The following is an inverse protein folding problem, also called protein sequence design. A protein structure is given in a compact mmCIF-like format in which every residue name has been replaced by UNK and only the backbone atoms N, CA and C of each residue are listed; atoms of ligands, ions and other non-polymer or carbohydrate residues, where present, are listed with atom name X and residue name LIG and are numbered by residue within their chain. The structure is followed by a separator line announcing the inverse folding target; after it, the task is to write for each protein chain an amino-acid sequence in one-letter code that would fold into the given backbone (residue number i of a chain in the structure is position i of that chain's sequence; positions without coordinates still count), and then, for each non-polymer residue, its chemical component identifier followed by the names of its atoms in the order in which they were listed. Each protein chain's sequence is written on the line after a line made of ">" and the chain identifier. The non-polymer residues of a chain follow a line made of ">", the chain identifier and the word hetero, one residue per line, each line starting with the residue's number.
data_IF_425671727994
#
_entry.id   IF_425671727994
#
_cell.length_a   1.000
_cell.length_b   1.000
_cell.length_c   1.000
_cell.angle_alpha   90.00
_cell.angle_beta   90.00
_cell.angle_gamma   90.00
#
_symmetry.space_group_name_H-M   'P 1'
#
loop_
_entity.id
_entity.type
_entity.pdbx_description
1 polymer ?
#
# COMPACT_ATOMS: atom_id res chain seq x y z
N UNK A 1 -43.88 -7.57 -30.78
CA UNK A 1 -42.76 -7.54 -30.09
C UNK A 1 -41.25 -7.06 -30.33
N UNK A 2 -41.05 -5.66 -29.92
CA UNK A 2 -40.31 -4.84 -30.08
C UNK A 2 -38.45 -5.44 -29.39
N UNK A 3 -37.41 -5.36 -30.43
CA UNK A 3 -36.21 -5.70 -30.48
C UNK A 3 -36.05 -4.60 -29.97
N UNK A 4 -36.44 -3.73 -28.54
CA UNK A 4 -35.57 -2.25 -28.33
C UNK A 4 -34.50 -3.47 -27.59
N UNK A 5 -33.31 -3.32 -28.54
CA UNK A 5 -31.75 -3.68 -28.42
C UNK A 5 -31.58 -2.68 -26.93
N UNK A 6 -31.16 -3.27 -25.90
CA UNK A 6 -30.92 -2.83 -24.49
C UNK A 6 -29.77 -2.16 -23.93
N UNK A 7 -28.79 -1.42 -24.99
CA UNK A 7 -27.79 -0.51 -25.17
C UNK A 7 -28.66 0.91 -25.05
N UNK A 8 -29.69 1.14 -24.34
CA UNK A 8 -30.31 2.55 -24.14
C UNK A 8 -30.66 3.07 -22.99
N UNK A 9 -30.56 1.88 -21.89
CA UNK A 9 -31.08 2.14 -20.55
C UNK A 9 -30.11 3.06 -19.76
N UNK A 10 -29.99 4.46 -19.67
CA UNK A 10 -29.36 5.75 -18.64
C UNK A 10 -28.74 4.27 -17.53
N UNK A 11 -29.78 4.30 -16.88
CA UNK A 11 -29.24 2.84 -15.66
C UNK A 11 -28.09 1.90 -16.13
N UNK A 12 -28.03 1.23 -17.05
CA UNK A 12 -26.73 0.34 -17.10
C UNK A 12 -25.62 1.00 -16.94
N UNK A 13 -25.41 2.59 -17.56
CA UNK A 13 -24.56 3.20 -18.12
C UNK A 13 -24.13 3.71 -16.44
N UNK A 14 -25.32 4.21 -15.95
CA UNK A 14 -24.84 4.86 -14.58
C UNK A 14 -24.10 3.77 -13.67
N UNK A 15 -24.83 2.29 -13.42
CA UNK A 15 -24.92 1.32 -12.88
C UNK A 15 -23.11 0.84 -13.23
N UNK A 16 -22.71 0.99 -14.23
CA UNK A 16 -21.29 0.51 -14.82
C UNK A 16 -20.18 2.19 -14.39
N UNK A 17 -20.67 2.89 -14.54
CA UNK A 17 -19.33 4.00 -14.26
C UNK A 17 -19.91 3.49 -12.46
N UNK A 18 -20.49 3.86 -12.21
CA UNK A 18 -20.69 3.77 -10.15
C UNK A 18 -20.07 2.72 -9.75
N UNK A 19 -19.83 1.10 -10.20
CA UNK A 19 -19.22 0.34 -9.80
C UNK A 19 -17.73 0.40 -10.21
N UNK A 20 -17.30 0.63 -11.71
CA UNK A 20 -16.10 1.01 -11.98
C UNK A 20 -15.03 1.93 -11.03
N UNK A 21 -15.69 3.34 -10.25
CA UNK A 21 -14.96 3.71 -9.46
C UNK A 21 -15.24 3.54 -7.96
N UNK A 22 -16.71 2.54 -7.97
CA UNK A 22 -16.16 2.27 -6.52
C UNK A 22 -15.01 0.46 -6.49
N UNK A 23 -15.16 0.26 -7.53
CA UNK A 23 -13.70 -0.95 -7.40
C UNK A 23 -12.10 -0.03 -7.64
N UNK A 24 -12.19 0.90 -8.73
CA UNK A 24 -11.01 1.70 -8.21
C UNK A 24 -11.22 1.88 -6.81
N UNK A 25 -11.40 2.73 -6.14
CA UNK A 25 -11.39 3.14 -4.76
C UNK A 25 -10.86 1.97 -3.92
N UNK A 26 -11.76 0.50 -3.69
CA UNK A 26 -11.03 -0.89 -3.66
C UNK A 26 -9.97 -1.14 -3.54
N UNK A 27 -9.63 -1.39 -4.91
CA UNK A 27 -7.75 -1.77 -5.16
C UNK A 27 -7.15 -0.78 -4.81
N UNK A 28 -7.33 0.57 -4.73
CA UNK A 28 -6.46 1.66 -4.33
C UNK A 28 -6.43 1.53 -2.51
N UNK A 29 -7.57 1.13 -1.78
CA UNK A 29 -7.60 0.96 -0.34
C UNK A 29 -6.93 -0.55 -0.14
N UNK A 30 -7.04 -1.34 -0.70
CA UNK A 30 -6.53 -2.93 -1.15
C UNK A 30 -4.83 -2.51 -1.22
N UNK A 31 -4.26 -2.36 -2.13
CA UNK A 31 -3.15 -1.87 -2.61
C UNK A 31 -2.03 -1.17 -0.99
N UNK A 32 -2.61 0.07 -0.91
CA UNK A 32 -2.20 1.14 0.66
C UNK A 32 -2.47 0.09 1.55
N UNK A 33 -3.44 -0.76 1.79
CA UNK A 33 -3.93 -1.99 3.12
C UNK A 33 -2.90 -2.66 3.04
N UNK A 34 -2.08 -3.28 2.09
CA UNK A 34 -1.38 -4.56 1.64
C UNK A 34 0.16 -3.73 2.00
N UNK A 35 0.21 -2.54 1.35
CA UNK A 35 1.59 -1.78 1.37
C UNK A 35 1.71 -1.45 3.20
N UNK A 36 0.74 -0.86 3.99
CA UNK A 36 0.76 -0.94 5.47
C UNK A 36 1.33 -2.07 5.73
N UNK A 37 0.68 -3.45 5.36
CA UNK A 37 1.11 -4.56 5.90
C UNK A 37 2.30 -5.09 6.01
N UNK A 38 2.79 -5.06 4.61
CA UNK A 38 4.09 -4.61 4.02
C UNK A 38 5.25 -3.99 5.41
N UNK A 39 5.17 -2.95 5.54
CA UNK A 39 5.20 -1.97 6.60
C UNK A 39 5.63 -2.93 7.91
N UNK A 40 4.29 -3.19 8.42
CA UNK A 40 4.10 -4.12 9.44
C UNK A 40 5.22 -5.21 9.55
N UNK A 41 5.12 -5.91 8.56
CA UNK A 41 6.09 -6.60 8.74
C UNK A 41 7.31 -6.67 8.75
N UNK A 42 7.91 -5.57 8.03
CA UNK A 42 9.22 -5.24 7.61
C UNK A 42 9.92 -4.99 8.95
N UNK A 43 8.66 -4.16 10.16
CA UNK A 43 9.36 -3.73 11.66
C UNK A 43 8.98 -4.91 12.74
N UNK A 44 9.07 -6.17 12.24
CA UNK A 44 8.71 -7.20 13.06
C UNK A 44 7.17 -7.75 13.63
N UNK A 45 6.61 -7.37 13.09
CA UNK A 45 4.86 -8.03 13.25
C UNK A 45 4.35 -7.00 14.32
N UNK A 46 4.70 -5.24 14.53
CA UNK A 46 4.20 -4.54 15.23
C UNK A 46 2.95 -4.29 14.76
N UNK A 47 2.30 -4.21 16.40
CA UNK A 47 0.82 -3.73 16.08
C UNK A 47 0.21 -3.04 15.25
N UNK A 48 -0.90 -3.46 14.69
CA UNK A 48 -1.62 -2.50 13.42
C UNK A 48 -1.45 -1.11 14.15
N UNK A 49 -1.57 -0.29 15.20
CA UNK A 49 -1.90 0.35 15.44
C UNK A 49 -0.68 1.39 15.37
N UNK A 50 0.33 0.98 15.63
CA UNK A 50 1.87 1.48 15.31
C UNK A 50 1.85 1.40 14.07
N UNK A 51 1.74 0.26 13.20
CA UNK A 51 1.78 0.22 12.00
C UNK A 51 1.19 1.56 11.04
N UNK A 52 0.08 1.95 11.65
CA UNK A 52 -0.72 2.69 10.88
C UNK A 52 0.02 4.15 11.09
N UNK A 53 -0.07 4.69 12.68
CA UNK A 53 1.45 5.47 12.49
C UNK A 53 2.63 5.99 12.12
N UNK A 54 3.21 4.76 11.94
CA UNK A 54 4.64 4.79 10.92
C UNK A 54 4.17 4.73 9.71
N UNK A 55 3.32 4.02 9.10
CA UNK A 55 2.36 4.48 7.70
C UNK A 55 2.23 5.97 7.54
N UNK A 56 1.45 6.37 8.86
CA UNK A 56 0.71 8.11 8.06
C UNK A 56 1.87 9.15 8.92
N UNK A 57 2.33 8.66 9.18
CA UNK A 57 3.80 9.86 9.26
C UNK A 57 5.07 9.77 9.09
N UNK A 58 5.37 8.66 8.55
CA UNK A 58 6.22 8.25 7.10
C UNK A 58 5.97 9.13 5.97
N UNK A 59 4.56 8.57 5.70
CA UNK A 59 4.27 9.54 4.11
C UNK A 59 4.25 10.73 4.29
N UNK A 60 3.69 11.70 5.56
CA UNK A 60 3.54 12.71 5.76
C UNK A 60 4.47 13.43 5.07
N UNK A 61 5.69 13.26 5.44
CA UNK A 61 6.92 14.22 4.74
C UNK A 61 6.95 13.78 3.39
N UNK A 62 6.87 12.96 3.02
CA UNK A 62 7.52 12.18 1.44
C UNK A 62 6.19 12.43 0.66
N UNK A 63 5.14 12.71 0.86
CA UNK A 63 3.82 12.57 0.39
C UNK A 63 3.70 12.69 -1.32
N UNK A 64 4.31 13.67 -1.77
CA UNK A 64 4.49 13.93 -3.32
C UNK A 64 4.91 13.02 -3.93
N UNK A 65 6.05 12.54 -3.46
CA UNK A 65 7.33 11.69 -3.78
C UNK A 65 6.54 10.10 -3.68
N UNK A 66 6.11 9.59 -2.97
CA UNK A 66 5.59 8.43 -2.47
C UNK A 66 4.66 8.42 -3.63
N UNK A 67 3.18 9.15 -3.41
CA UNK A 67 2.15 8.81 -4.35
C UNK A 67 2.56 8.71 -5.97
N UNK A 68 3.51 9.62 -6.37
CA UNK A 68 3.85 9.41 -7.73
C UNK A 68 4.13 8.13 -8.24
N UNK A 69 5.42 8.26 -7.25
CA UNK A 69 6.34 6.29 -7.80
C UNK A 69 4.98 5.12 -7.47
N UNK A 70 4.09 5.68 -6.50
CA UNK A 70 2.95 4.87 -6.00
C UNK A 70 2.23 4.23 -7.12
N UNK A 71 2.00 5.81 -7.83
CA UNK A 71 0.73 5.67 -8.98
C UNK A 71 1.56 5.46 -10.25
N UNK A 72 2.74 5.45 -10.63
CA UNK A 72 3.54 4.75 -11.35
C UNK A 72 3.26 2.94 -11.75
N UNK A 73 3.19 2.94 -10.57
CA UNK A 73 2.87 1.09 -11.01
C UNK A 73 1.34 0.86 -10.67
N UNK A 74 0.83 1.82 -9.58
CA UNK A 74 -0.34 1.53 -9.18
C UNK A 74 -1.78 1.85 -10.98
N UNK A 75 -0.79 2.24 -12.57
CA UNK A 75 -1.66 3.00 -13.42
C UNK A 75 -1.56 1.79 -14.29
N UNK A 76 -0.33 0.91 -14.72
CA UNK A 76 -0.50 -0.03 -15.27
C UNK A 76 -1.69 -1.50 -15.05
N UNK A 77 -1.90 -1.47 -13.53
CA UNK A 77 -2.55 -2.28 -13.33
C UNK A 77 -3.96 -1.74 -13.07
N UNK A 78 -4.39 -0.43 -13.18
CA UNK A 78 -5.46 0.40 -13.60
C UNK A 78 -5.98 0.16 -14.98
N UNK A 79 -5.12 0.32 -15.84
CA UNK A 79 -5.30 0.25 -17.23
C UNK A 79 -5.92 -1.47 -16.98
N UNK A 80 -5.45 -2.32 -16.94
CA UNK A 80 -5.38 -3.66 -16.78
C UNK A 80 -6.94 -3.97 -16.34
N UNK A 81 -7.01 -3.84 -15.06
CA UNK A 81 -8.09 -3.33 -14.52
C UNK A 81 -9.61 -3.12 -15.16
N UNK A 82 -9.83 -1.76 -16.02
CA UNK A 82 -10.51 -1.25 -16.75
C UNK A 82 -10.98 -1.75 -17.65
N UNK A 83 -9.33 -2.43 -18.38
CA UNK A 83 -9.87 -2.91 -19.52
C UNK A 83 -10.64 -4.80 -19.18
N UNK A 84 -10.37 -5.21 -18.24
CA UNK A 84 -10.57 -6.58 -17.93
C UNK A 84 -12.21 -6.27 -17.67
N UNK A 85 -12.46 -5.62 -16.67
CA UNK A 85 -14.01 -4.95 -16.87
C UNK A 85 -14.86 -4.68 -17.35
N UNK A 86 -14.85 -3.91 -18.60
CA UNK A 86 -15.44 -3.27 -18.88
C UNK A 86 -15.44 -4.26 -20.35
N UNK A 87 -14.14 -5.23 -20.67
CA UNK A 87 -14.80 -6.59 -21.39
C UNK A 87 -15.53 -7.69 -21.07
N UNK A 88 -15.46 -7.44 -19.26
CA UNK A 88 -16.18 -8.60 -18.83
C UNK A 88 -17.35 -8.39 -19.06
N UNK A 89 -17.77 -6.71 -18.42
CA UNK A 89 -19.14 -6.33 -18.06
C UNK A 89 -20.39 -6.56 -19.67
N UNK A 90 -19.40 -6.08 -21.02
CA UNK A 90 -19.98 -6.09 -21.64
C UNK A 90 -20.51 -7.48 -22.31
N UNK A 91 -18.79 -8.25 -22.63
CA UNK A 91 -19.57 -9.80 -22.73
C UNK A 91 -20.43 -10.03 -22.21
N UNK A 92 -20.45 -10.26 -21.08
CA UNK A 92 -21.60 -10.83 -19.89
C UNK A 92 -23.34 -10.04 -20.26
N UNK A 93 -23.18 -9.37 -21.19
CA UNK A 93 -24.50 -8.40 -21.05
C UNK A 93 -24.93 -8.84 -22.72
N UNK A 94 -23.92 -9.54 -22.93
CA UNK A 94 -24.70 -10.30 -24.81
C UNK A 94 -25.51 -11.54 -24.07
N UNK A 95 -24.93 -12.23 -22.84
CA UNK A 95 -25.08 -13.83 -22.26
C UNK A 95 -26.77 -13.35 -21.99
N UNK A 96 -27.57 -13.53 -22.84
CA UNK A 96 -29.14 -13.68 -22.60
C UNK A 96 -29.65 -13.76 -20.94
N UNK A 97 -29.36 -15.24 -20.33
CA UNK A 97 -29.44 -15.69 -19.07
C UNK A 97 -29.03 -15.28 -18.15
N UNK A 98 -27.86 -14.10 -18.27
CA UNK A 98 -27.64 -13.26 -17.13
C UNK A 98 -27.87 -11.67 -17.40
N UNK A 99 -28.52 -11.66 -18.16
CA UNK A 99 -29.11 -10.02 -18.41
C UNK A 99 -30.64 -10.10 -17.90
N UNK A 100 -31.38 -10.97 -18.45
CA UNK A 100 -32.49 -11.54 -18.15
C UNK A 100 -32.49 -11.68 -16.04
N UNK A 101 -31.40 -12.43 -15.83
CA UNK A 101 -31.39 -12.53 -14.40
C UNK A 101 -30.98 -11.30 -13.35
N UNK A 102 -30.89 -9.41 -13.92
CA UNK A 102 -31.05 -9.07 -13.24
C UNK A 102 -29.43 -8.00 -13.26
N UNK A 103 -29.56 -6.85 -13.07
CA UNK A 103 -28.49 -5.76 -13.28
C UNK A 103 -27.50 -6.88 -11.80
N UNK A 104 -27.87 -7.03 -10.55
CA UNK A 104 -27.08 -7.25 -9.81
C UNK A 104 -26.05 -8.44 -10.33
N UNK A 105 -26.80 -9.03 -11.02
CA UNK A 105 -26.00 -10.62 -11.11
C UNK A 105 -24.97 -10.31 -12.62
N UNK A 106 -25.20 -9.59 -13.18
CA UNK A 106 -23.95 -8.96 -14.37
C UNK A 106 -23.09 -8.49 -14.07
N UNK A 107 -23.38 -7.32 -12.92
CA UNK A 107 -22.64 -6.40 -12.02
C UNK A 107 -21.10 -7.60 -11.03
N UNK A 108 -22.32 -8.28 -10.29
CA UNK A 108 -21.11 -9.22 -9.27
C UNK A 108 -20.45 -10.24 -10.36
N UNK A 109 -20.83 -10.58 -11.24
CA UNK A 109 -20.37 -12.21 -12.10
C UNK A 109 -18.82 -10.78 -12.80
N UNK A 110 -19.23 -9.92 -13.08
CA UNK A 110 -17.94 -9.21 -14.29
C UNK A 110 -17.02 -8.55 -12.82
N UNK A 111 -17.38 -8.26 -11.80
CA UNK A 111 -16.34 -8.04 -10.37
C UNK A 111 -15.68 -9.28 -9.94
N UNK A 112 -15.96 -10.47 -10.10
CA UNK A 112 -15.26 -11.97 -9.83
C UNK A 112 -14.73 -11.86 -10.43
N UNK A 113 -14.58 -11.98 -12.09
CA UNK A 113 -14.17 -12.27 -13.30
C UNK A 113 -12.58 -11.19 -13.20
N UNK A 114 -12.80 -10.20 -12.96
CA UNK A 114 -12.21 -8.77 -12.95
C UNK A 114 -11.23 -9.36 -11.20
N UNK A 115 -11.62 -9.69 -9.98
CA UNK A 115 -10.68 -9.86 -9.30
C UNK A 115 -9.98 -11.21 -9.47
N UNK A 116 -10.65 -12.02 -10.48
CA UNK A 116 -9.36 -13.37 -10.29
C UNK A 116 -8.24 -12.97 -11.19
N UNK A 117 -8.64 -11.96 -12.21
CA UNK A 117 -7.70 -11.46 -13.02
C UNK A 117 -6.45 -10.74 -12.18
N UNK A 118 -6.81 -10.11 -11.51
CA UNK A 118 -6.26 -8.73 -10.45
C UNK A 118 -5.41 -9.94 -9.27
N UNK A 119 -5.75 -10.64 -9.12
CA UNK A 119 -5.18 -11.84 -7.89
C UNK A 119 -4.36 -12.25 -8.94
N UNK A 120 -3.93 -12.76 -9.92
CA UNK A 120 -3.02 -13.38 -10.83
C UNK A 120 -2.05 -12.38 -11.12
N UNK A 121 -2.08 -11.05 -11.27
CA UNK A 121 -1.13 -9.80 -11.18
C UNK A 121 -0.81 -9.55 -9.44
N UNK A 122 -0.96 -10.00 -8.54
CA UNK A 122 -0.73 -9.58 -7.69
C UNK A 122 0.72 -9.60 -7.10
N UNK A 123 1.49 -10.45 -7.87
CA UNK A 123 3.04 -10.51 -7.40
C UNK A 123 3.51 -9.35 -8.05
N UNK A 124 3.17 -8.55 -8.73
CA UNK A 124 3.77 -7.28 -9.45
C UNK A 124 3.51 -6.27 -8.41
N UNK A 125 2.40 -6.34 -7.74
CA UNK A 125 2.15 -5.23 -6.66
C UNK A 125 3.47 -5.26 -5.35
N UNK A 126 3.42 -6.94 -5.12
CA UNK A 126 4.43 -6.85 -4.29
C UNK A 126 5.96 -7.09 -4.49
N UNK A 127 6.18 -7.02 -5.94
CA UNK A 127 7.85 -6.14 -6.28
C UNK A 127 7.93 -4.80 -6.32
N UNK A 128 6.10 -4.61 -6.55
CA UNK A 128 6.79 -2.60 -6.11
C UNK A 128 6.40 -2.27 -4.97
N UNK A 129 6.17 -3.17 -4.04
CA UNK A 129 6.21 -2.92 -2.56
C UNK A 129 7.38 -2.95 -2.06
N UNK A 130 8.36 -3.90 -2.47
CA UNK A 130 10.45 -4.11 -2.31
C UNK A 130 10.47 -2.59 -2.88
N UNK A 131 10.56 -2.47 -4.32
CA UNK A 131 10.87 -0.79 -4.67
C UNK A 131 10.57 0.03 -3.60
N UNK A 132 9.63 0.46 -3.38
CA UNK A 132 9.25 1.64 -2.83
C UNK A 132 9.75 1.43 -1.22
N UNK A 133 9.77 0.18 -0.53
CA UNK A 133 10.28 -0.04 0.95
C UNK A 133 11.63 0.39 0.48
N UNK A 134 12.23 0.24 -0.17
CA UNK A 134 13.58 -0.01 -0.64
C UNK A 134 14.08 1.97 -0.58
N UNK A 135 13.37 2.37 -1.63
CA UNK A 135 13.32 3.86 -1.79
C UNK A 135 13.18 4.93 -0.42
N UNK A 136 12.09 4.21 0.26
CA UNK A 136 11.86 5.06 1.69
C UNK A 136 11.70 4.44 3.16
N UNK A 137 12.13 2.88 2.72
CA UNK A 137 12.84 2.48 4.52
C UNK A 137 13.37 3.46 5.35
N UNK A 138 14.01 4.69 4.84
CA UNK A 138 14.82 5.32 5.72
C UNK A 138 14.13 5.97 6.08
N UNK A 139 13.19 6.27 5.81
CA UNK A 139 12.20 7.66 6.18
C UNK A 139 10.96 6.72 6.92
N UNK A 140 10.65 5.75 6.73
CA UNK A 140 10.34 4.95 7.83
C UNK A 140 10.38 4.49 8.78
N UNK A 141 11.76 3.99 8.68
CA UNK A 141 12.67 3.74 9.93
C UNK A 141 13.26 5.37 11.32
N UNK A 142 13.21 5.87 10.62
CA UNK A 142 13.61 7.60 11.06
C UNK A 142 12.18 7.95 11.95
N UNK A 143 10.98 7.38 11.20
CA UNK A 143 9.68 7.68 12.12
C UNK A 143 9.44 6.88 13.16
N UNK A 144 10.10 5.49 13.20
CA UNK A 144 9.60 4.48 13.79
C UNK A 144 10.47 5.03 14.78
N UNK A 145 11.79 5.29 14.66
CA UNK A 145 12.85 5.17 16.09
C UNK A 145 12.56 6.64 16.87
N UNK A 146 11.91 7.71 15.73
CA UNK A 146 11.22 9.05 16.39
C UNK A 146 9.94 8.99 17.90
N UNK A 147 9.31 7.83 17.00
CA UNK A 147 7.86 6.98 17.93
C UNK A 147 8.45 6.29 19.04
N UNK A 148 9.27 5.43 19.09
CA UNK A 148 9.99 5.03 20.04
C UNK A 148 10.54 5.39 20.84
N UNK A 149 11.65 6.67 20.79
CA UNK A 149 11.86 7.47 21.25
C UNK A 149 10.88 8.36 22.75
N UNK A 150 9.79 8.69 22.11
CA UNK A 150 8.56 9.38 22.65
C UNK A 150 8.10 8.82 23.21
N UNK A 151 7.64 7.02 23.14
CA UNK A 151 7.03 6.13 23.71
C UNK A 151 7.88 5.95 25.46
N UNK A 152 9.16 5.79 24.96
CA UNK A 152 10.59 5.60 25.76
C UNK A 152 10.37 6.66 26.47
N UNK A 153 10.56 7.56 26.11
CA UNK A 153 10.44 8.72 27.36
C UNK A 153 9.44 9.05 28.13
N UNK A 154 8.40 8.55 27.23
CA UNK A 154 6.63 8.78 28.27
C UNK A 154 7.01 7.68 29.47
N UNK A 155 7.85 6.26 28.82
CA UNK A 155 7.83 5.67 30.09
C UNK A 155 8.99 5.87 31.27
N UNK A 156 9.69 6.41 31.13
CA UNK A 156 10.66 7.34 32.08
C UNK A 156 10.09 8.31 32.84
N UNK A 157 9.22 8.99 32.21
CA UNK A 157 8.97 10.05 33.10
C UNK A 157 7.50 9.56 33.82
N UNK A 158 7.27 8.24 33.65
CA UNK A 158 6.19 7.44 34.55
C UNK A 158 7.13 6.51 35.62
N UNK A 159 8.24 7.19 35.90
CA UNK A 159 9.25 6.21 36.76
C UNK A 159 8.98 5.40 38.05
N UNK A 160 8.25 6.25 38.86
CA UNK A 160 7.40 5.72 39.85
C UNK A 160 7.71 4.60 40.70
N UNK A 161 6.79 3.90 39.62
CA UNK A 161 6.33 2.36 39.84
C UNK A 161 6.40 1.02 39.47
N UNK A 162 7.30 0.91 38.20
CA UNK A 162 8.09 -0.04 37.85
C UNK A 162 8.91 -0.87 38.44
N UNK A 163 8.38 -1.86 39.07
CA UNK A 163 9.39 -3.36 39.44
C UNK A 163 10.67 -3.67 38.86
N UNK A 164 11.30 -4.33 38.78
CA UNK A 164 12.80 -4.41 39.01
C UNK A 164 12.70 -5.05 37.77
N UNK A 165 12.08 -6.04 36.98
CA UNK A 165 11.92 -6.78 35.79
C UNK A 165 11.36 -5.43 34.38
N UNK A 166 10.36 -5.00 34.81
CA UNK A 166 9.81 -3.61 33.76
C UNK A 166 11.05 -2.56 33.71
N UNK A 167 11.66 -2.08 35.13
CA UNK A 167 13.29 -1.42 34.68
C UNK A 167 14.56 -1.95 33.46
N UNK A 168 14.89 -3.33 33.88
CA UNK A 168 15.45 -3.90 32.45
C UNK A 168 14.57 -4.34 31.31
N UNK A 169 13.60 -4.32 30.92
CA UNK A 169 12.78 -4.17 29.59
C UNK A 169 13.37 -3.11 29.04
N UNK A 170 12.88 -1.86 30.10
CA UNK A 170 13.27 -0.56 29.27
C UNK A 170 14.62 -0.07 29.03
N UNK A 171 15.58 -1.13 29.71
CA UNK A 171 16.88 -0.87 29.23
C UNK A 171 17.29 -1.53 28.74
N UNK A 172 17.04 -2.75 28.30
CA UNK A 172 17.09 -3.10 26.70
C UNK A 172 16.20 -2.93 26.04
N UNK A 173 15.12 -2.21 25.74
CA UNK A 173 14.44 -1.85 24.85
C UNK A 173 15.51 -0.24 24.20
N UNK A 174 16.03 0.53 25.36
CA UNK A 174 16.51 1.84 24.91
C UNK A 174 18.28 1.10 24.35
N UNK A 175 18.66 0.00 24.90
CA UNK A 175 20.16 -0.31 23.65
C UNK A 175 19.64 -0.69 22.73
N UNK A 176 18.94 -1.81 22.55
CA UNK A 176 18.29 -1.60 21.24
C UNK A 176 18.24 -1.20 20.25
N UNK A 177 17.91 0.07 20.29
CA UNK A 177 17.23 1.17 20.32
C UNK A 177 17.99 2.16 19.51
N UNK A 178 19.43 1.85 20.90
CA UNK A 178 20.18 2.61 20.26
C UNK A 178 21.45 2.38 19.06
N UNK A 179 21.46 0.77 19.04
CA UNK A 179 21.69 0.01 17.92
C UNK A 179 21.56 0.32 17.01
N UNK A 180 20.11 0.35 16.61
CA UNK A 180 19.26 0.80 15.32
C UNK A 180 19.67 2.02 15.09
N UNK A 181 19.87 2.97 15.81
CA UNK A 181 19.92 4.63 15.49
C UNK A 181 21.86 4.60 15.14
N UNK A 182 22.20 3.88 15.69
CA UNK A 182 23.90 3.83 15.20
C UNK A 182 24.12 2.89 13.80
N UNK A 183 23.43 1.99 13.70
CA UNK A 183 23.40 1.47 12.13
C UNK A 183 23.03 1.96 11.24
N UNK A 184 21.85 2.63 11.53
CA UNK A 184 21.14 4.26 10.63
C UNK A 184 22.43 4.96 10.64
N UNK A 185 22.69 5.54 11.61
CA UNK A 185 23.63 6.23 10.98
C UNK A 185 25.36 6.00 10.49
N UNK A 186 25.73 4.97 10.44
CA UNK A 186 26.58 4.24 9.42
C UNK A 186 26.45 4.00 8.08
N UNK A 187 25.00 3.46 7.71
CA UNK A 187 24.74 3.04 6.86
C UNK A 187 24.78 4.74 5.85
N UNK A 188 24.09 5.56 6.20
CA UNK A 188 24.35 6.70 5.97
C UNK A 188 25.66 7.47 5.39
N UNK A 189 26.81 7.59 6.51
CA UNK A 189 27.98 7.67 6.38
C UNK A 189 28.89 6.71 5.39
N UNK A 190 28.03 5.74 4.64
CA UNK A 190 29.08 5.18 3.53
C UNK A 190 28.63 5.54 2.28
N UNK A 191 27.44 5.50 2.01
CA UNK A 191 26.80 5.99 1.07
C UNK A 191 26.76 7.68 0.35
N UNK A 192 27.03 9.19 1.13
CA UNK A 192 27.71 9.61 1.11
C UNK A 192 28.74 10.17 0.36
N UNK A 193 30.04 8.98 0.93
CA UNK A 193 31.46 8.98 0.16
C UNK A 193 31.40 8.04 -1.31
N UNK A 194 30.36 7.48 -1.43
CA UNK A 194 30.18 6.77 -2.43
C UNK A 194 29.89 7.63 -4.09
N UNK A 195 28.74 8.60 -3.84
CA UNK A 195 28.72 9.47 -5.52
C UNK A 195 29.25 10.37 -5.63
N UNK A 196 30.42 10.97 -5.17
CA UNK A 196 31.44 11.40 -5.74
C UNK A 196 32.67 10.96 -6.71
N UNK A 197 32.48 9.90 -7.39
CA UNK A 197 33.89 9.38 -7.91
C UNK A 197 33.27 8.41 -9.33
N UNK A 198 32.28 9.05 -9.60
CA UNK A 198 31.59 8.70 -10.92
C UNK A 198 31.29 9.96 -11.90
N UNK A 199 32.02 11.08 -12.42
CA UNK A 199 32.04 11.77 -13.43
C UNK A 199 33.52 12.61 -13.86
N UNK A 200 34.08 11.12 -14.68
CA UNK A 200 35.08 11.62 -15.66
C UNK A 200 35.52 10.27 -16.38
N UNK A 201 35.93 10.30 -17.84
CA UNK A 201 36.75 9.25 -18.59
C UNK A 201 35.38 8.38 -19.25
N UNK A 202 34.89 8.26 -19.87
CA UNK A 202 35.13 8.04 -21.53
C UNK A 202 34.00 8.22 -22.89
N UNK A 203 34.37 9.19 -23.36
CA UNK A 203 35.22 9.34 -24.43
C UNK A 203 34.21 8.24 -25.51
#
# INVERSE_FOLDING_TARGET
>A
QDKMYPFMYPITFINFFAILFSLYFFIHQINLGTFRYYIASSFGGVNAKYSNLIFKQGIKNIRKEFYKDYYDTLYPLLIIFILVFTLSYFSLYLVKNITQNGLYILSSTSILITLSILILLMPISFNHFTFLWNKYNHNFVTTFISLANESLTQMKETYNNFDNEKKEQLKKAEDNLNKIKDQLKNDHSNKDESDDSKDDQTK
#
